data_IF_368883349233
#
_entry.id   IF_368883349233
#
_cell.length_a   1.000
_cell.length_b   1.000
_cell.length_c   1.000
_cell.angle_alpha   90.00
_cell.angle_beta   90.00
_cell.angle_gamma   90.00
#
_symmetry.space_group_name_H-M   'P 1'
#
loop_
_entity.id
_entity.type
_entity.pdbx_description
1 polymer ?
#
# COMPACT_ATOMS: atom_id res chain seq x y z
N UNK A 1 -35.02 42.38 48.54
CA UNK A 1 -35.26 41.07 49.56
C UNK A 1 -34.85 39.70 48.60
N UNK A 2 -33.63 39.51 49.04
CA UNK A 2 -32.67 37.48 48.11
C UNK A 2 -34.08 36.39 48.35
N UNK A 3 -33.84 35.49 47.64
CA UNK A 3 -34.09 34.30 47.93
C UNK A 3 -33.83 33.19 46.99
N UNK A 4 -32.74 32.33 47.25
CA UNK A 4 -32.21 31.27 46.34
C UNK A 4 -33.09 29.88 46.33
N UNK A 5 -33.23 29.24 45.18
CA UNK A 5 -32.48 28.14 45.21
C UNK A 5 -33.09 26.50 45.74
N UNK A 6 -33.88 25.77 45.47
CA UNK A 6 -33.39 24.43 45.32
C UNK A 6 -34.66 23.41 44.47
N UNK A 7 -34.35 22.71 43.48
CA UNK A 7 -33.66 21.43 43.20
C UNK A 7 -34.91 20.31 43.64
N UNK A 8 -35.21 19.50 42.54
CA UNK A 8 -35.39 17.94 42.39
C UNK A 8 -36.48 17.50 41.87
N UNK A 9 -36.55 16.71 40.87
CA UNK A 9 -37.33 16.25 40.88
C UNK A 9 -36.68 14.53 39.81
N UNK A 10 -37.66 13.07 40.82
CA UNK A 10 -36.82 12.13 40.35
C UNK A 10 -37.61 11.48 39.32
N UNK A 11 -36.73 10.70 38.45
CA UNK A 11 -37.61 9.80 37.81
C UNK A 11 -36.18 8.92 37.63
N UNK A 12 -36.14 7.47 37.86
CA UNK A 12 -37.62 6.43 38.07
C UNK A 12 -36.56 5.11 37.39
N UNK A 13 -35.67 4.43 37.69
CA UNK A 13 -35.05 3.12 37.17
C UNK A 13 -35.74 2.02 37.72
N UNK A 14 -36.47 1.56 36.23
CA UNK A 14 -37.22 0.30 36.24
C UNK A 14 -36.23 -0.47 35.91
N UNK A 15 -35.58 -1.17 36.54
CA UNK A 15 -35.25 -2.80 36.13
C UNK A 15 -35.87 -3.76 35.76
N UNK A 16 -35.66 -3.99 34.50
CA UNK A 16 -36.23 -5.66 34.05
C UNK A 16 -35.56 -6.80 34.45
N UNK A 17 -35.53 -7.52 35.19
CA UNK A 17 -35.32 -8.78 35.65
C UNK A 17 -36.30 -9.81 34.96
N UNK A 18 -35.53 -10.47 33.69
CA UNK A 18 -36.06 -11.86 32.88
C UNK A 18 -35.06 -12.77 33.10
N UNK A 19 -35.72 -13.87 33.94
CA UNK A 19 -35.07 -15.08 34.71
C UNK A 19 -34.57 -16.01 33.21
N UNK A 20 -33.54 -16.51 33.27
CA UNK A 20 -32.70 -17.36 32.88
C UNK A 20 -33.44 -19.02 32.48
N UNK A 21 -34.13 -19.52 31.54
CA UNK A 21 -34.29 -20.83 31.18
C UNK A 21 -33.22 -21.30 30.10
N UNK A 22 -32.79 -22.23 30.96
CA UNK A 22 -31.30 -23.46 29.94
C UNK A 22 -32.21 -24.12 29.51
N UNK A 23 -32.21 -24.39 28.34
CA UNK A 23 -32.43 -25.28 27.05
C UNK A 23 -30.75 -25.50 26.58
N UNK A 24 -30.33 -26.65 26.95
CA UNK A 24 -29.56 -27.17 26.12
C UNK A 24 -29.88 -28.32 24.79
N UNK A 25 -29.67 -28.15 23.92
CA UNK A 25 -29.77 -28.52 22.90
C UNK A 25 -28.61 -28.75 21.74
N UNK A 26 -27.69 -29.31 21.46
CA UNK A 26 -26.28 -29.57 21.03
C UNK A 26 -26.52 -29.78 19.44
N UNK A 27 -25.99 -28.29 19.06
CA UNK A 27 -25.39 -28.04 17.46
C UNK A 27 -24.16 -27.22 17.28
N UNK A 28 -22.83 -27.87 16.85
CA UNK A 28 -21.72 -27.87 16.74
C UNK A 28 -21.11 -26.32 16.75
N UNK A 29 -20.89 -26.46 17.94
CA UNK A 29 -19.79 -24.98 17.78
C UNK A 29 -18.80 -24.53 16.55
N UNK A 30 -18.75 -24.51 15.70
CA UNK A 30 -17.51 -23.95 14.69
C UNK A 30 -17.35 -22.70 14.99
N UNK A 31 -16.66 -22.67 16.06
CA UNK A 31 -15.99 -20.85 16.47
C UNK A 31 -15.93 -20.01 15.27
N UNK A 32 -16.90 -19.74 14.28
CA UNK A 32 -16.47 -18.69 12.90
C UNK A 32 -15.69 -17.27 13.56
N UNK A 33 -14.57 -17.78 14.13
CA UNK A 33 -13.91 -16.02 14.17
C UNK A 33 -14.40 -15.69 12.73
N UNK A 34 -14.94 -14.31 12.88
CA UNK A 34 -14.86 -13.52 11.87
C UNK A 34 -13.18 -12.84 11.56
N UNK A 35 -12.57 -13.72 10.53
CA UNK A 35 -11.19 -13.29 9.54
C UNK A 35 -11.25 -12.20 9.60
N UNK A 36 -10.91 -11.38 9.94
CA UNK A 36 -10.48 -10.22 8.89
C UNK A 36 -10.02 -10.80 7.66
N UNK A 37 -10.94 -10.31 6.54
CA UNK A 37 -10.17 -10.34 5.72
C UNK A 37 -8.71 -9.98 5.10
N UNK A 38 -7.71 -10.80 5.24
CA UNK A 38 -6.30 -10.74 5.03
C UNK A 38 -6.07 -9.67 3.61
N UNK A 39 -5.97 -8.61 3.40
CA UNK A 39 -5.50 -7.99 2.05
C UNK A 39 -4.98 -8.97 1.60
N UNK A 40 -5.40 -9.17 0.36
CA UNK A 40 -5.18 -10.26 -0.37
C UNK A 40 -3.79 -9.44 -1.30
N UNK A 41 -2.53 -9.38 -0.67
CA UNK A 41 -1.54 -9.11 -1.59
C UNK A 41 -0.95 -10.31 -2.74
N UNK A 42 -0.84 -9.86 -3.74
CA UNK A 42 -1.30 -10.49 -5.01
C UNK A 42 0.11 -10.21 -5.92
N UNK A 43 0.68 -11.16 -6.27
CA UNK A 43 2.26 -11.12 -6.82
C UNK A 43 1.71 -11.90 -8.82
N UNK A 44 2.10 -11.68 -9.49
CA UNK A 44 1.43 -12.68 -10.95
C UNK A 44 2.69 -11.78 -11.24
N UNK A 45 3.56 -12.90 -12.12
CA UNK A 45 4.55 -12.78 -13.08
C UNK A 45 4.27 -14.02 -14.37
N UNK A 46 4.35 -13.20 -15.37
CA UNK A 46 3.93 -13.49 -16.87
C UNK A 46 5.63 -13.62 -17.62
N UNK A 47 6.27 -14.72 -18.05
CA UNK A 47 7.11 -14.86 -18.59
C UNK A 47 6.58 -15.41 -20.13
N UNK A 48 7.33 -14.52 -21.21
CA UNK A 48 7.48 -15.16 -22.61
C UNK A 48 8.77 -15.31 -23.01
N UNK A 49 9.05 -15.56 -24.21
CA UNK A 49 10.23 -16.00 -24.47
C UNK A 49 11.21 -14.28 -24.53
N UNK A 50 12.11 -14.48 -23.91
CA UNK A 50 12.86 -12.91 -24.04
C UNK A 50 12.36 -11.76 -23.55
N UNK A 51 11.18 -11.99 -22.80
CA UNK A 51 10.64 -11.11 -21.86
C UNK A 51 9.71 -11.42 -20.92
N UNK A 52 9.34 -11.06 -19.79
CA UNK A 52 8.95 -11.04 -18.35
C UNK A 52 8.38 -9.64 -17.99
N UNK A 53 6.90 -10.19 -17.66
CA UNK A 53 6.17 -9.09 -16.47
C UNK A 53 5.65 -9.56 -15.31
N UNK A 54 5.82 -9.03 -14.45
CA UNK A 54 5.58 -9.20 -13.23
C UNK A 54 4.76 -7.39 -12.24
N UNK A 55 3.34 -8.36 -11.92
CA UNK A 55 2.44 -7.06 -11.64
C UNK A 55 2.13 -7.06 -9.93
N UNK A 56 2.17 -6.88 -8.99
CA UNK A 56 2.05 -6.55 -7.85
C UNK A 56 0.72 -5.35 -7.60
N UNK A 57 -0.04 -5.86 -6.88
CA UNK A 57 -1.34 -5.18 -6.36
C UNK A 57 -1.46 -5.33 -4.91
N UNK A 58 -2.40 -4.32 -4.50
CA UNK A 58 -2.94 -4.54 -3.49
C UNK A 58 -4.12 -3.87 -2.51
N UNK A 59 -4.92 -3.95 -2.24
CA UNK A 59 -5.93 -3.72 -1.35
C UNK A 59 -5.87 -2.42 0.02
N UNK A 60 -4.25 -2.72 -0.05
CA UNK A 60 -4.16 -2.01 1.65
C UNK A 60 -2.54 -1.73 1.18
N UNK A 61 -1.73 -1.08 2.44
CA UNK A 61 -0.19 -0.93 2.68
C UNK A 61 0.72 -2.67 2.15
N UNK A 62 1.37 -2.86 1.19
CA UNK A 62 2.07 -3.98 1.44
C UNK A 62 3.53 -3.72 0.19
N UNK A 63 4.96 -4.33 1.03
CA UNK A 63 5.59 -4.29 0.47
C UNK A 63 6.19 -5.69 -0.17
N UNK A 64 6.36 -6.07 -1.09
CA UNK A 64 7.15 -7.00 -2.40
C UNK A 64 8.16 -6.53 -2.77
N UNK A 65 9.51 -8.02 -3.00
CA UNK A 65 10.77 -7.92 -3.45
C UNK A 65 10.24 -8.88 -5.06
N UNK A 66 11.54 -8.18 -5.57
CA UNK A 66 12.36 -8.72 -7.07
C UNK A 66 13.52 -8.77 -6.90
N UNK A 67 14.11 -9.71 -7.52
CA UNK A 67 15.92 -10.07 -7.89
C UNK A 67 15.86 -9.86 -9.48
N UNK A 68 16.73 -8.57 -9.85
CA UNK A 68 16.64 -8.42 -11.20
C UNK A 68 17.58 -9.89 -11.67
N UNK A 69 16.97 -10.01 -12.39
CA UNK A 69 18.05 -11.02 -13.46
C UNK A 69 19.30 -10.79 -13.90
N UNK A 70 20.48 -11.89 -14.20
CA UNK A 70 21.62 -11.44 -14.57
C UNK A 70 21.59 -11.30 -15.82
N UNK A 71 22.30 -10.41 -16.25
CA UNK A 71 22.63 -9.69 -17.91
C UNK A 71 21.71 -8.42 -17.89
N UNK A 72 20.65 -8.25 -16.98
CA UNK A 72 19.93 -7.09 -17.05
C UNK A 72 19.99 -5.75 -15.76
N UNK A 73 20.26 -4.59 -17.22
CA UNK A 73 20.68 -3.28 -16.26
C UNK A 73 19.70 -2.23 -16.53
N UNK A 74 18.43 -2.48 -17.45
CA UNK A 74 16.97 -2.01 -17.12
C UNK A 74 16.30 -2.67 -17.16
N UNK A 75 14.79 -2.14 -16.25
CA UNK A 75 13.69 -2.67 -15.81
C UNK A 75 12.95 -1.41 -16.22
N UNK A 76 11.43 -1.52 -17.44
CA UNK A 76 10.05 -0.92 -17.11
C UNK A 76 9.77 -0.91 -16.17
N UNK A 77 9.06 0.28 -15.49
CA UNK A 77 8.28 0.30 -14.38
C UNK A 77 7.08 0.97 -14.63
N UNK A 78 5.92 0.39 -14.41
CA UNK A 78 4.63 1.18 -14.66
C UNK A 78 3.82 1.28 -13.14
N UNK A 79 3.91 1.73 -12.38
CA UNK A 79 3.34 2.55 -11.05
C UNK A 79 2.49 3.08 -10.71
N UNK A 80 1.46 3.12 -10.66
CA UNK A 80 -0.18 3.65 -10.19
C UNK A 80 -0.26 3.94 -8.64
N UNK A 81 -0.75 5.08 -7.97
CA UNK A 81 -0.90 5.39 -6.87
C UNK A 81 -2.73 5.01 -6.99
N UNK A 82 -3.11 5.08 -5.68
CA UNK A 82 -4.79 4.60 -5.47
C UNK A 82 -5.34 5.89 -5.44
N UNK A 83 -6.33 6.25 -6.10
CA UNK A 83 -7.39 7.45 -5.87
C UNK A 83 -7.84 7.43 -3.88
N UNK A 84 -8.10 8.70 -4.14
CA UNK A 84 -8.81 9.02 -2.30
C UNK A 84 -10.10 8.11 -2.40
N UNK A 85 -10.38 7.98 -1.17
CA UNK A 85 -11.42 7.68 -0.58
C UNK A 85 -12.56 9.00 -1.04
N UNK A 86 -13.77 8.38 -0.70
CA UNK A 86 -15.22 9.04 -1.09
C UNK A 86 -15.61 9.28 -2.67
N UNK A 87 -17.00 9.53 -2.55
CA UNK A 87 -17.06 9.58 -4.09
C UNK A 87 -16.75 10.83 -4.97
N UNK A 88 -15.88 11.95 -4.83
CA UNK A 88 -15.28 13.03 -4.78
C UNK A 88 -13.45 13.08 -4.67
N UNK A 89 -12.86 11.94 -4.35
CA UNK A 89 -11.85 11.63 -4.16
C UNK A 89 -10.99 11.89 -5.24
N UNK A 90 -9.73 12.37 -5.18
CA UNK A 90 -8.82 13.01 -6.04
C UNK A 90 -8.16 11.58 -6.92
N UNK A 91 -7.73 11.78 -8.12
CA UNK A 91 -6.87 10.75 -8.43
C UNK A 91 -5.45 10.09 -8.03
N UNK A 92 -5.52 9.20 -8.27
CA UNK A 92 -3.98 8.81 -8.02
C UNK A 92 -3.23 9.20 -9.05
N UNK A 93 -1.93 8.85 -8.98
CA UNK A 93 -0.47 9.45 -9.90
C UNK A 93 -0.56 7.87 -10.80
N UNK A 94 0.26 7.80 -11.73
CA UNK A 94 0.23 7.00 -12.63
C UNK A 94 2.08 7.33 -13.00
N UNK A 95 3.24 6.51 -13.20
CA UNK A 95 4.16 6.95 -13.32
C UNK A 95 4.82 5.66 -14.41
N UNK A 96 5.49 6.22 -15.17
CA UNK A 96 5.73 4.70 -16.60
C UNK A 96 7.10 5.52 -16.58
N UNK A 97 8.44 4.90 -16.56
CA UNK A 97 9.87 5.10 -16.84
C UNK A 97 10.79 3.89 -17.15
N UNK A 98 11.75 3.76 -17.28
CA UNK A 98 12.98 2.62 -17.44
C UNK A 98 13.63 3.18 -15.74
N UNK A 99 14.16 2.17 -15.16
CA UNK A 99 14.59 2.50 -14.14
C UNK A 99 16.10 1.87 -14.34
N UNK A 100 17.20 2.41 -14.27
CA UNK A 100 18.89 1.56 -14.28
C UNK A 100 18.86 0.94 -12.98
N UNK A 101 19.62 -0.37 -13.64
CA UNK A 101 19.48 -1.27 -12.20
C UNK A 101 20.55 -2.41 -12.99
N UNK A 102 20.98 -2.97 -11.37
CA UNK A 102 22.49 -3.55 -11.43
C UNK A 102 21.79 -5.29 -11.60
N UNK A 103 22.27 -6.07 -11.97
CA UNK A 103 22.09 -7.15 -12.08
C UNK A 103 22.06 -8.18 -11.19
N UNK A 104 21.52 -8.96 -10.40
CA UNK A 104 21.08 -9.28 -8.62
C UNK A 104 20.97 -8.49 -8.01
N UNK A 105 19.87 -7.33 -8.13
CA UNK A 105 19.95 -6.16 -7.34
C UNK A 105 18.20 -6.18 -6.78
N UNK A 106 18.14 -6.60 -5.68
CA UNK A 106 16.86 -6.54 -4.88
C UNK A 106 16.10 -5.28 -5.31
N UNK A 107 15.05 -5.48 -5.53
CA UNK A 107 14.33 -4.18 -5.77
C UNK A 107 12.86 -4.35 -4.85
N UNK A 108 12.65 -3.33 -3.90
CA UNK A 108 11.52 -3.30 -3.07
C UNK A 108 10.19 -2.70 -3.82
N UNK A 109 9.02 -2.78 -3.91
CA UNK A 109 8.01 -3.08 -4.17
C UNK A 109 6.91 -2.80 -3.45
N UNK A 110 6.79 -0.97 -3.01
CA UNK A 110 5.40 -0.57 -2.50
C UNK A 110 4.52 -0.32 -2.75
N UNK A 111 3.34 -0.49 -2.21
CA UNK A 111 2.03 -0.82 -2.99
C UNK A 111 1.05 -0.24 -1.68
N UNK A 112 0.58 0.64 -1.91
CA UNK A 112 -0.76 1.34 -1.02
C UNK A 112 -0.13 1.93 0.27
N UNK A 113 0.82 1.92 0.31
CA UNK A 113 0.95 3.04 1.22
C UNK A 113 0.93 4.65 1.52
N UNK A 114 0.69 4.83 2.58
CA UNK A 114 1.23 6.51 2.99
C UNK A 114 0.00 6.86 3.01
N UNK A 115 -1.42 6.37 2.69
CA UNK A 115 -3.02 7.27 2.73
C UNK A 115 -2.92 8.07 3.70
N UNK A 116 -3.27 9.48 3.99
CA UNK A 116 -4.19 10.13 5.18
C UNK A 116 -4.93 9.37 5.86
N UNK A 117 -5.06 9.51 6.75
CA UNK A 117 -6.41 9.20 7.44
C UNK A 117 -7.61 10.17 7.51
N UNK A 118 -8.77 9.76 7.87
CA UNK A 118 -10.15 10.55 8.09
C UNK A 118 -10.83 9.87 7.95
N UNK A 119 -12.37 11.03 7.31
CA UNK A 119 -13.58 10.54 7.26
C UNK A 119 -13.68 9.72 6.00
N UNK A 120 -12.73 10.35 4.95
CA UNK A 120 -12.64 9.64 4.09
C UNK A 120 -10.65 9.41 3.53
N UNK A 121 -10.11 8.66 3.96
CA UNK A 121 -8.85 8.52 3.27
C UNK A 121 -8.61 8.67 2.31
N UNK A 122 -7.04 9.61 2.25
CA UNK A 122 -6.44 9.69 1.31
C UNK A 122 -5.83 8.21 0.38
N UNK A 123 -6.03 8.18 -0.72
CA UNK A 123 -4.89 6.84 -1.21
C UNK A 123 -3.56 6.91 -1.30
N UNK A 124 -3.29 5.46 -1.22
CA UNK A 124 -1.54 5.13 -1.08
C UNK A 124 -1.13 5.40 -1.91
N UNK A 125 0.68 5.47 -2.36
CA UNK A 125 1.16 5.69 -3.70
C UNK A 125 1.95 3.92 -3.74
N UNK A 126 2.38 4.25 -5.26
CA UNK A 126 2.90 3.03 -5.51
C UNK A 126 4.84 3.47 -5.58
N UNK A 127 5.72 2.39 -5.53
CA UNK A 127 6.69 3.23 -5.17
C UNK A 127 7.70 1.66 -6.12
N UNK A 128 9.01 2.36 -6.36
CA UNK A 128 10.07 0.85 -6.35
C UNK A 128 11.16 1.81 -5.61
N UNK A 129 11.65 0.78 -4.74
CA UNK A 129 13.37 1.22 -4.07
C UNK A 129 14.18 0.19 -3.89
N UNK A 130 15.27 0.84 -3.58
CA UNK A 130 16.27 -0.26 -3.01
C UNK A 130 16.44 -0.82 -1.89
N UNK A 131 16.08 -0.26 -0.94
CA UNK A 131 15.74 -0.78 0.62
C UNK A 131 14.66 -0.90 1.02
N UNK A 132 14.10 -1.84 2.07
CA UNK A 132 13.01 -2.44 2.65
C UNK A 132 12.51 -1.42 3.53
N UNK A 133 11.40 -1.22 3.24
CA UNK A 133 10.40 -0.10 4.15
C UNK A 133 10.06 -0.91 5.77
N UNK A 134 9.93 -2.11 5.09
CA UNK A 134 9.96 -2.95 6.46
C UNK A 134 10.66 -3.21 7.44
N UNK A 135 11.91 -2.88 7.02
CA UNK A 135 13.43 -3.18 8.01
C UNK A 135 13.63 -1.66 8.17
N UNK A 136 13.49 -0.97 7.79
CA UNK A 136 13.57 0.59 8.45
C UNK A 136 12.70 1.54 6.70
N UNK A 137 11.88 2.21 7.44
CA UNK A 137 10.51 3.40 6.64
C UNK A 137 11.51 4.17 6.36
N UNK A 138 12.47 4.75 7.40
CA UNK A 138 13.10 5.93 6.49
C UNK A 138 14.05 5.52 5.24
N UNK A 139 14.73 4.66 5.54
CA UNK A 139 15.37 4.13 4.52
C UNK A 139 14.78 3.30 3.42
N UNK A 140 13.53 3.12 3.46
CA UNK A 140 12.82 2.41 2.47
C UNK A 140 12.60 3.59 1.80
N UNK A 141 12.04 4.89 2.34
CA UNK A 141 11.87 6.16 2.04
C UNK A 141 12.67 7.09 1.01
N UNK A 142 13.73 6.91 1.52
CA UNK A 142 15.28 7.53 1.16
C UNK A 142 15.42 6.66 0.19
N UNK A 143 15.68 5.39 -0.51
CA UNK A 143 15.87 4.66 -1.42
C UNK A 143 15.09 4.61 -2.51
N UNK A 144 13.53 5.38 -2.84
CA UNK A 144 12.54 4.92 -3.73
C UNK A 144 13.38 5.45 -4.76
N UNK A 145 13.31 5.10 -5.82
CA UNK A 145 13.77 5.26 -7.59
C UNK A 145 12.93 5.87 -8.33
N UNK A 146 11.30 5.63 -8.31
CA UNK A 146 10.20 6.07 -8.71
C UNK A 146 9.02 6.07 -7.55
N UNK A 147 8.41 7.24 -7.72
CA UNK A 147 6.85 6.82 -6.93
C UNK A 147 5.22 7.61 -7.94
N UNK A 148 4.79 6.80 -7.86
CA UNK A 148 3.50 7.27 -8.29
C UNK A 148 2.11 7.67 -6.81
N UNK A 149 2.29 8.51 -6.69
CA UNK A 149 1.21 9.15 -5.61
C UNK A 149 -0.41 8.90 -5.62
N UNK A 150 -0.73 8.98 -4.38
CA UNK A 150 -2.60 8.67 -4.51
C UNK A 150 -2.53 10.09 -4.48
N UNK A 151 -4.24 9.67 -4.64
CA UNK A 151 -5.17 11.23 -4.74
C UNK A 151 -5.82 11.50 -3.02
N UNK A 152 -5.71 12.67 -2.70
CA UNK A 152 -6.43 13.08 -1.59
C UNK A 152 -8.16 12.88 -0.89
N UNK A 153 -8.59 12.51 -0.18
CA UNK A 153 -10.02 12.28 0.33
C UNK A 153 -10.33 13.34 -0.63
N UNK A 154 -11.84 12.99 -0.56
CA UNK A 154 -13.25 13.81 -0.42
C UNK A 154 -14.31 13.50 -0.06
N UNK A 155 -14.79 14.43 0.55
CA UNK A 155 -16.23 14.69 1.80
C UNK A 155 -17.04 15.74 1.23
N UNK A 156 -17.01 16.63 1.36
CA UNK A 156 -18.42 17.68 1.14
C UNK A 156 -17.75 18.15 -0.25
N UNK A 157 -16.34 18.45 -0.40
CA UNK A 157 -15.61 18.92 -1.37
C UNK A 157 -15.30 17.96 -2.61
N UNK A 158 -14.32 18.08 -3.26
CA UNK A 158 -13.25 17.38 -3.92
C UNK A 158 -11.85 17.01 -3.67
N UNK A 159 -11.58 15.84 -3.87
CA UNK A 159 -10.25 15.45 -2.99
C UNK A 159 -8.90 16.22 -4.40
N UNK A 160 -8.07 16.49 -4.07
CA UNK A 160 -7.02 16.76 -4.83
C UNK A 160 -6.27 15.47 -5.29
N UNK A 161 -6.29 15.42 -7.00
CA UNK A 161 -5.57 14.86 -7.05
C UNK A 161 -3.98 14.60 -7.36
N UNK A 162 -3.54 13.65 -7.59
CA UNK A 162 -2.23 13.54 -7.16
C UNK A 162 -1.22 15.19 -8.06
N UNK A 163 -0.67 15.58 -7.48
CA UNK A 163 0.21 16.82 -7.36
C UNK A 163 -0.32 18.15 -7.47
N UNK A 164 -1.75 17.78 -6.93
CA UNK A 164 -2.69 19.01 -6.67
C UNK A 164 -3.35 18.84 -5.56
N UNK A 165 -3.45 20.47 -4.98
CA UNK A 165 -4.47 20.91 -3.83
C UNK A 165 -5.90 20.26 -3.99
N UNK A 166 -6.69 20.31 -3.42
CA UNK A 166 -7.80 19.52 -2.93
C UNK A 166 -8.53 21.71 -3.20
N UNK A 167 -9.10 21.64 -4.50
CA UNK A 167 -10.04 22.56 -4.42
C UNK A 167 -10.70 23.27 -3.18
N UNK A 168 -11.04 24.74 -3.12
CA UNK A 168 -11.92 25.24 -1.58
C UNK A 168 -10.89 25.66 -0.45
N UNK A 169 -11.72 26.37 -0.03
CA UNK A 169 -11.34 26.89 1.18
C UNK A 169 -11.02 25.86 2.43
N UNK A 170 -10.19 25.71 2.95
CA UNK A 170 -9.81 24.73 3.92
C UNK A 170 -9.10 23.33 3.32
N UNK A 171 -9.15 23.11 2.03
CA UNK A 171 -8.71 22.19 1.30
C UNK A 171 -6.89 21.75 1.75
N UNK A 172 -6.84 20.87 1.91
CA UNK A 172 -5.25 20.51 1.72
C UNK A 172 -4.77 20.34 0.83
N UNK A 173 -3.52 21.36 1.15
CA UNK A 173 -1.85 21.48 -0.49
C UNK A 173 -1.44 20.15 -0.61
N UNK A 174 -1.48 20.22 -2.23
CA UNK A 174 -0.42 18.93 -2.63
C UNK A 174 0.67 19.22 -2.16
N UNK A 175 1.43 17.86 -1.88
CA UNK A 175 2.92 17.51 -1.68
C UNK A 175 3.87 18.39 -2.65
N UNK A 176 5.33 18.56 -2.66
CA UNK A 176 5.72 18.94 -3.37
C UNK A 176 7.17 18.04 -3.90
N UNK A 177 8.32 18.26 -4.75
CA UNK A 177 9.20 17.40 -4.62
C UNK A 177 10.30 17.57 -3.29
N UNK A 178 10.10 18.45 -2.39
CA UNK A 178 10.81 18.80 -1.68
C UNK A 178 10.17 18.74 -0.10
N UNK A 179 8.74 18.91 0.17
CA UNK A 179 7.62 18.77 1.39
C UNK A 179 6.69 18.29 1.39
N UNK A 180 6.12 17.48 2.19
CA UNK A 180 4.49 17.40 2.17
C UNK A 180 3.84 18.46 2.28
N UNK A 181 2.21 18.46 1.75
CA UNK A 181 1.34 19.29 2.09
C UNK A 181 0.78 19.95 2.76
N UNK A 182 1.02 21.11 2.73
CA UNK A 182 0.50 22.03 4.17
C UNK A 182 -1.04 21.56 4.13
N UNK A 183 -1.36 21.55 5.62
CA UNK A 183 -2.96 20.98 6.46
C UNK A 183 -3.94 22.19 5.92
N UNK A 184 -5.36 21.66 5.23
CA UNK A 184 -6.39 22.43 5.28
C UNK A 184 -6.51 22.89 6.57
N UNK A 185 -8.24 22.65 7.26
CA UNK A 185 -8.89 23.02 8.43
C UNK A 185 -8.88 22.02 8.66
N UNK A 186 -8.49 22.18 10.47
CA UNK A 186 -8.81 20.84 10.90
C UNK A 186 -7.63 19.49 10.42
N UNK A 187 -7.08 19.58 9.36
CA UNK A 187 -6.03 18.27 9.13
C UNK A 187 -4.81 18.79 9.84
N UNK A 188 -3.86 17.74 9.14
CA UNK A 188 -2.42 17.57 9.72
C UNK A 188 -1.66 17.83 8.03
N UNK A 189 -0.44 18.34 8.26
CA UNK A 189 0.70 18.25 7.19
C UNK A 189 0.66 16.87 6.61
N UNK A 190 1.24 16.74 5.37
CA UNK A 190 1.90 15.73 4.63
C UNK A 190 3.19 15.24 5.42
N UNK A 191 3.82 14.63 5.07
CA UNK A 191 5.20 14.24 4.74
C UNK A 191 5.91 13.50 4.33
N UNK A 192 6.95 13.09 4.33
CA UNK A 192 7.83 12.37 3.50
C UNK A 192 7.08 10.68 3.37
N UNK A 193 6.45 10.09 2.08
CA UNK A 193 5.96 9.15 1.81
C UNK A 193 4.49 9.11 2.31
N UNK A 194 3.98 10.15 3.43
CA UNK A 194 2.66 10.08 4.09
C UNK A 194 2.10 11.49 3.66
N UNK A 195 0.44 10.70 3.32
CA UNK A 195 -0.25 12.05 3.41
C UNK A 195 -0.88 12.41 5.13
N UNK A 196 -1.12 13.61 4.90
CA UNK A 196 -1.88 14.47 6.88
C UNK A 196 -2.79 13.84 6.70
N UNK A 197 -3.58 14.01 7.78
CA UNK A 197 -4.75 13.02 8.28
C UNK A 197 -5.93 14.59 8.61
N UNK A 198 -7.09 14.29 7.84
CA UNK A 198 -8.39 15.05 7.92
C UNK A 198 -8.75 15.36 9.34
N UNK A 199 -8.47 15.04 10.24
CA UNK A 199 -9.46 15.03 11.76
C UNK A 199 -10.27 14.25 11.80
N UNK A 200 -11.51 15.24 12.83
CA UNK A 200 -12.75 14.08 12.56
C UNK A 200 -14.17 14.40 11.96
N UNK A 201 -13.59 15.37 10.91
CA UNK A 201 -14.83 16.10 10.10
C UNK A 201 -13.90 15.94 8.51
N UNK A 202 -12.65 16.02 8.13
CA UNK A 202 -12.31 16.22 7.15
C UNK A 202 -11.56 14.13 6.39
N UNK A 203 -11.01 14.64 5.40
CA UNK A 203 -10.51 13.56 4.90
C UNK A 203 -8.91 14.37 4.28
N UNK A 204 -8.07 12.69 4.48
CA UNK A 204 -6.90 12.32 4.28
C UNK A 204 -6.41 12.46 3.18
N UNK A 205 -5.09 13.30 3.23
CA UNK A 205 -4.36 13.63 1.68
C UNK A 205 -3.79 12.31 1.53
N UNK A 206 -3.42 12.27 0.25
CA UNK A 206 -2.97 11.31 -0.36
C UNK A 206 -1.22 10.96 -0.09
N UNK A 207 -0.98 9.90 -0.27
CA UNK A 207 0.46 9.30 0.11
C UNK A 207 1.33 9.58 -1.20
N UNK A 208 2.79 9.88 -1.39
CA UNK A 208 3.35 10.20 -2.49
C UNK A 208 5.01 10.21 -1.86
N UNK A 209 5.95 11.01 -2.73
CA UNK A 209 7.32 10.72 -2.46
C UNK A 209 7.32 12.17 -1.54
N UNK A 210 6.46 13.01 -1.47
CA UNK A 210 6.06 13.70 -0.50
C UNK A 210 4.38 13.67 -0.18
N UNK A 211 3.73 13.21 0.81
CA UNK A 211 2.08 13.10 0.69
C UNK A 211 1.27 14.46 0.85
N UNK A 212 0.13 14.55 0.28
CA UNK A 212 -0.53 15.74 -0.08
C UNK A 212 -1.10 16.22 2.33
N UNK A 213 -1.48 17.34 2.06
CA UNK A 213 -2.26 18.14 3.13
C UNK A 213 -3.46 17.15 3.16
N UNK A 214 -4.14 16.40 4.82
CA UNK A 214 -5.47 16.62 5.12
C UNK A 214 -6.17 17.89 5.28
N UNK A 215 -7.29 17.96 5.62
CA UNK A 215 -8.49 18.99 5.69
C UNK A 215 -9.92 18.86 5.57
N UNK A 216 -10.37 19.65 5.12
CA UNK A 216 -11.94 19.51 4.89
C UNK A 216 -12.26 18.16 3.70
N UNK A 217 -11.21 18.44 2.96
CA UNK A 217 -10.77 17.62 1.81
C UNK A 217 -9.50 17.69 1.43
N UNK A 218 -8.93 16.28 1.48
CA UNK A 218 -7.28 15.96 1.28
C UNK A 218 -6.50 16.84 -0.38
N UNK A 219 -5.10 16.89 0.02
CA UNK A 219 -4.75 17.29 -0.55
C UNK A 219 -4.37 16.23 -1.84
N UNK A 220 -3.66 15.69 -2.90
CA UNK A 220 -2.81 14.95 -3.90
C UNK A 220 -1.41 14.90 -3.62
N UNK A 221 -0.80 13.64 -3.08
CA UNK A 221 0.92 13.75 -2.71
C UNK A 221 1.40 13.94 -4.49
N UNK A 222 2.91 13.61 -4.18
CA UNK A 222 3.58 14.66 -5.27
C UNK A 222 4.74 12.61 -5.88
N UNK A 223 4.99 13.43 -7.17
CA UNK A 223 5.39 12.40 -7.66
C UNK A 223 6.96 12.60 -7.59
N UNK A 224 7.58 11.24 -7.53
CA UNK A 224 9.03 10.83 -8.40
C UNK A 224 9.45 9.89 -9.21
N UNK A 225 9.95 11.06 -10.35
CA UNK A 225 9.88 10.36 -11.53
C UNK A 225 11.35 10.61 -12.04
N UNK A 226 12.18 9.10 -12.33
CA UNK A 226 12.83 9.13 -12.94
C UNK A 226 13.44 9.87 -14.37
N UNK A 227 15.01 10.29 -14.67
CA UNK A 227 15.05 10.91 -15.93
C UNK A 227 14.54 10.39 -17.48
N UNK A 228 13.70 11.01 -18.11
CA UNK A 228 12.72 9.83 -19.36
C UNK A 228 11.68 9.83 -18.70
N UNK A 229 11.15 9.79 -18.01
CA UNK A 229 9.92 8.82 -17.39
C UNK A 229 8.62 9.91 -17.76
N UNK A 230 7.56 9.43 -17.47
CA UNK A 230 6.29 10.45 -17.82
C UNK A 230 5.55 10.04 -16.59
N UNK A 231 4.52 10.90 -16.77
CA UNK A 231 3.21 11.16 -15.09
C UNK A 231 1.57 10.99 -16.21
N UNK A 232 0.87 10.64 -15.48
CA UNK A 232 -0.48 10.46 -16.01
C UNK A 232 -1.01 10.85 -14.25
N UNK A 233 -2.71 10.78 -15.03
CA UNK A 233 -3.86 10.34 -13.46
C UNK A 233 -3.85 9.03 -13.46
N UNK A 234 -4.15 8.42 -12.94
CA UNK A 234 -4.88 6.98 -12.28
C UNK A 234 -6.20 7.44 -13.39
N UNK A 235 -7.27 5.84 -13.48
CA UNK A 235 -8.21 5.85 -14.07
C UNK A 235 -9.13 6.47 -13.10
N UNK A 236 -10.23 7.08 -13.12
CA UNK A 236 -11.30 7.49 -12.11
C UNK A 236 -11.94 5.74 -11.51
N UNK A 237 -11.89 5.70 -10.35
CA UNK A 237 -11.90 4.89 -9.56
C UNK A 237 -11.14 3.33 -9.35
N UNK A 238 -10.26 3.87 -9.82
CA UNK A 238 -8.88 3.26 -9.26
C UNK A 238 -8.29 3.20 -7.91
N UNK A 239 -9.09 2.14 -7.13
CA UNK A 239 -9.15 1.93 -5.79
C UNK A 239 -7.95 1.12 -5.05
N UNK A 240 -7.31 1.04 -6.20
CA UNK A 240 -6.09 -0.07 -6.23
C UNK A 240 -4.78 0.25 -6.27
N UNK A 241 -3.73 0.12 -5.32
CA UNK A 241 -2.06 0.90 -6.38
C UNK A 241 -1.63 -0.64 -6.89
N UNK A 242 -1.01 -0.27 -7.52
CA UNK A 242 -0.16 -1.51 -8.42
C UNK A 242 1.15 -1.33 -9.20
N UNK A 243 1.91 -2.09 -9.39
CA UNK A 243 3.01 -1.72 -9.73
C UNK A 243 3.45 -2.28 -10.57
N UNK A 244 3.80 -2.55 -12.07
CA UNK A 244 4.13 -3.25 -13.02
C UNK A 244 5.98 -3.70 -13.23
N UNK A 245 6.06 -4.36 -13.56
CA UNK A 245 8.15 -4.64 -13.49
C UNK A 245 8.07 -5.24 -14.81
N UNK A 246 8.76 -4.37 -15.79
CA UNK A 246 8.95 -5.56 -17.12
C UNK A 246 10.61 -5.38 -17.26
N UNK A 247 10.89 -6.56 -17.88
CA UNK A 247 12.39 -7.06 -18.18
C UNK A 247 12.34 -8.36 -19.46
N UNK A 248 13.39 -7.86 -20.39
CA UNK A 248 13.78 -8.67 -21.25
C UNK A 248 14.77 -9.99 -20.92
N UNK A 249 13.88 -10.50 -20.11
CA UNK A 249 14.45 -12.08 -19.48
C UNK A 249 13.40 -12.83 -19.82
N UNK A 250 13.51 -14.24 -19.87
CA UNK A 250 13.05 -15.78 -20.31
C UNK A 250 12.64 -15.97 -18.29
N UNK A 251 13.23 -15.21 -17.60
CA UNK A 251 13.79 -15.43 -16.22
C UNK A 251 13.23 -14.66 -15.16
N UNK A 252 12.59 -14.80 -14.15
CA UNK A 252 12.52 -13.99 -13.18
C UNK A 252 13.26 -14.86 -12.18
N UNK A 253 14.01 -13.36 -11.38
CA UNK A 253 14.68 -13.72 -10.03
C UNK A 253 13.96 -14.29 -9.21
N UNK A 254 13.87 -13.90 -7.72
CA UNK A 254 12.90 -14.42 -6.54
C UNK A 254 12.05 -13.34 -6.83
N UNK A 255 10.95 -13.67 -6.71
CA UNK A 255 9.73 -12.77 -6.30
C UNK A 255 8.93 -13.01 -5.52
N UNK A 256 8.20 -12.33 -4.36
CA UNK A 256 7.49 -12.33 -2.93
C UNK A 256 6.72 -11.57 -2.24
N UNK A 257 5.96 -11.29 -1.53
CA UNK A 257 5.84 -10.32 -0.74
C UNK A 257 6.47 -11.07 0.16
N UNK A 258 7.11 -9.71 1.45
CA UNK A 258 7.54 -9.61 2.72
C UNK A 258 6.98 -9.69 4.15
N UNK A 259 6.02 -9.94 3.91
CA UNK A 259 5.35 -10.03 4.51
C UNK A 259 5.69 -11.10 5.83
N UNK A 260 6.14 -11.07 6.64
CA UNK A 260 6.83 -11.63 7.95
C UNK A 260 5.62 -12.01 8.59
N UNK A 261 5.05 -12.89 7.88
CA UNK A 261 4.23 -14.18 8.98
C UNK A 261 2.97 -15.01 8.23
N UNK A 262 3.03 -16.35 8.64
CA UNK A 262 2.30 -16.99 7.89
C UNK A 262 2.21 -17.64 6.47
N UNK A 263 3.06 -18.68 5.70
CA UNK A 263 3.20 -19.03 4.87
C UNK A 263 1.87 -19.64 4.47
N UNK A 264 1.99 -19.49 2.85
CA UNK A 264 2.03 -20.46 2.00
C UNK A 264 2.07 -20.07 0.46
N UNK A 265 3.64 -21.29 0.23
CA UNK A 265 4.04 -20.87 -0.91
C UNK A 265 2.93 -21.29 -2.22
N UNK A 266 3.22 -20.73 -3.31
CA UNK A 266 2.76 -21.12 -4.56
C UNK A 266 4.20 -20.73 -5.79
N UNK A 267 5.14 -21.89 -5.89
CA UNK A 267 5.90 -21.54 -6.77
C UNK A 267 5.48 -21.52 -8.62
N UNK A 268 6.59 -21.28 -9.42
CA UNK A 268 6.45 -21.23 -10.91
C UNK A 268 7.74 -21.05 -11.33
N UNK A 269 7.84 -22.13 -11.67
CA UNK A 269 9.46 -23.02 -12.34
C UNK A 269 8.82 -25.05 -12.72
N UNK A 270 8.57 -24.11 -14.22
CA UNK A 270 8.20 -25.36 -14.73
C UNK A 270 9.33 -25.65 -15.96
N UNK A 271 10.12 -26.63 -16.02
CA UNK A 271 10.27 -27.64 -17.44
C UNK A 271 11.68 -27.04 -17.70
N UNK A 272 12.79 -27.95 -18.37
CA UNK A 272 13.23 -29.50 -18.36
C UNK A 272 14.53 -29.39 -18.76
N UNK A 273 15.39 -30.66 -18.21
CA UNK A 273 16.95 -30.88 -18.72
C UNK A 273 17.43 -31.86 -18.27
N UNK A 274 16.83 -33.19 -18.73
CA UNK A 274 17.27 -34.39 -18.36
C UNK A 274 19.06 -34.80 -19.20
N UNK A 275 19.81 -34.95 -18.45
CA UNK A 275 20.83 -36.02 -18.70
C UNK A 275 21.18 -36.42 -17.17
N UNK A 276 20.95 -37.85 -16.78
CA UNK A 276 21.53 -39.07 -17.43
C UNK A 276 22.92 -39.82 -16.87
N UNK A 277 22.93 -40.77 -16.23
CA UNK A 277 23.93 -41.71 -15.55
C UNK A 277 24.42 -41.84 -14.55
N UNK A 278 23.97 -42.95 -13.79
CA UNK A 278 24.32 -44.57 -13.16
C UNK A 278 25.73 -44.55 -12.13
N UNK A 279 25.52 -44.77 -11.40
CA UNK A 279 26.57 -45.90 -10.74
C UNK A 279 27.12 -46.02 -9.61
N UNK A 280 27.26 -46.46 -8.93
CA UNK A 280 28.14 -46.77 -7.66
C UNK A 280 27.89 -46.74 -5.84
N UNK A 281 27.12 -48.05 -5.94
CA UNK A 281 27.12 -48.41 -4.27
C UNK A 281 28.50 -48.53 -4.02
N UNK A 282 29.00 -48.13 -2.90
CA UNK A 282 30.15 -48.30 -1.52
C UNK A 282 29.81 -47.84 -0.84
N UNK A 283 29.62 -49.17 0.56
CA UNK A 283 29.75 -48.89 2.14
C UNK A 283 31.28 -48.89 2.27
N UNK A 284 31.86 -48.31 3.51
CA UNK A 284 33.11 -48.22 4.41
C UNK A 284 33.09 -46.92 4.79
N UNK A 285 33.72 -46.32 6.31
CA UNK A 285 34.52 -47.72 7.30
C UNK A 285 34.79 -46.67 8.25
N UNK A 286 34.49 -47.07 9.32
CA UNK A 286 35.28 -46.16 10.86
C UNK A 286 36.34 -45.78 10.83
N UNK A 287 36.87 -44.78 11.10
CA UNK A 287 37.43 -44.31 12.30
C UNK A 287 38.11 -42.85 12.08
N UNK A 288 38.13 -42.56 13.61
CA UNK A 288 39.41 -41.75 14.39
C UNK A 288 40.19 -40.47 13.42
N UNK A 289 40.37 -39.34 14.51
CA UNK A 289 41.06 -38.50 15.04
C UNK A 289 40.33 -37.96 16.13
#
# INVERSE_FOLDING_TARGET
MMGRVRQGSVWGHRAVKVAAAMGLTAACASAGLISAGGASATVFCATEIGHTTCSYDSYGPHEYFVDVPAGITSVKVTANGANGGGFRGGRGGVVTADLPVTPGQRLYIMVGNGGGSGLNPGGGFAAVATESAEGSWTAGMNSRLLVAPGGGGGGAGVGGDAGAAAPGAGGGQAGTDTAGGTAGIGGTDGAFGTGGAGGLVGSGGGGGYFGGGGGLNGGGGSFLVPAGGSTALAPAGASVARVVVEFDSSYVGASGSSDSGSGSGSAGSSDSGSAGSSGGSGSVGSSAS
#
